data_IF_507395099320
#
_entry.id   IF_507395099320
#
_cell.length_a   1.000
_cell.length_b   1.000
_cell.length_c   1.000
_cell.angle_alpha   90.00
_cell.angle_beta   90.00
_cell.angle_gamma   90.00
#
_symmetry.space_group_name_H-M   'P 1'
#
loop_
_entity.id
_entity.type
_entity.pdbx_description
1 polymer ?
#
# COMPACT_ATOMS: atom_id res chain seq x y z
N UNK A 1 6.68 1.71 3.73
CA UNK A 1 7.39 2.18 3.54
C UNK A 1 7.61 3.54 3.55
N UNK A 2 8.65 4.64 3.34
CA UNK A 2 8.60 6.18 3.94
C UNK A 2 8.35 6.85 2.84
N UNK A 3 6.58 7.35 3.11
CA UNK A 3 6.22 8.63 1.42
C UNK A 3 7.02 10.31 2.04
N UNK A 4 7.25 10.43 1.17
CA UNK A 4 7.53 12.20 1.31
C UNK A 4 6.97 12.61 -0.44
N UNK A 5 6.73 14.06 0.37
CA UNK A 5 6.66 14.73 -1.67
C UNK A 5 5.88 16.15 -1.04
N UNK A 6 6.12 17.67 -1.60
CA UNK A 6 4.94 18.27 -1.68
C UNK A 6 4.43 19.04 -2.91
N UNK A 7 3.58 19.04 -2.78
CA UNK A 7 1.92 18.84 -1.47
C UNK A 7 2.22 17.18 -1.02
N UNK A 8 2.37 17.17 0.70
CA UNK A 8 1.84 15.78 0.99
C UNK A 8 0.92 14.93 -0.24
N UNK A 9 1.64 13.50 -0.40
CA UNK A 9 0.49 12.70 -1.41
C UNK A 9 0.09 12.05 -0.57
N UNK A 10 -1.09 11.49 -1.35
CA UNK A 10 -1.97 10.67 -1.13
C UNK A 10 -1.47 9.13 -0.98
N UNK A 11 -1.73 7.80 -0.76
CA UNK A 11 -1.16 7.12 -0.76
C UNK A 11 -2.15 5.45 -0.76
N UNK A 12 -2.40 5.12 -2.24
CA UNK A 12 -2.73 3.85 -2.36
C UNK A 12 -2.57 2.32 -2.49
N UNK A 13 -3.12 1.64 -2.44
CA UNK A 13 -2.40 0.26 -2.18
C UNK A 13 -3.79 -0.59 -3.61
N UNK A 14 -2.64 -1.33 -3.99
CA UNK A 14 -3.18 -2.37 -5.72
C UNK A 14 -3.18 -4.11 -5.31
N UNK A 15 -3.84 -4.69 -5.32
CA UNK A 15 -3.44 -6.30 -5.51
C UNK A 15 -3.60 -6.28 -6.99
N UNK A 16 -2.78 -7.10 -7.71
CA UNK A 16 -2.88 -7.14 -9.08
C UNK A 16 -3.80 -6.33 -9.67
N UNK A 17 -3.83 -5.27 -9.65
CA UNK A 17 -4.33 -3.32 -10.51
C UNK A 17 -5.66 -3.53 -9.50
N UNK A 18 -6.27 -4.11 -8.40
CA UNK A 18 -7.64 -4.29 -7.95
C UNK A 18 -7.15 -3.43 -6.38
N UNK A 19 -7.79 -2.18 -6.45
CA UNK A 19 -7.69 -1.18 -5.16
C UNK A 19 -8.12 -2.30 -3.99
N UNK A 20 -6.86 -2.20 -2.78
CA UNK A 20 -6.50 -2.70 -1.55
C UNK A 20 -8.01 -1.67 -0.82
N UNK A 21 -8.74 -2.18 -0.06
CA UNK A 21 -9.44 -1.47 1.17
C UNK A 21 -8.96 -1.65 2.38
N UNK A 22 -9.11 -1.59 3.75
CA UNK A 22 -8.96 -1.38 4.89
C UNK A 22 -10.46 -2.87 5.41
N UNK A 23 -10.10 -3.85 5.66
CA UNK A 23 -10.85 -4.76 6.02
C UNK A 23 -10.58 -5.37 7.58
N UNK A 24 -11.57 -6.42 7.45
CA UNK A 24 -11.15 -7.15 9.00
C UNK A 24 -9.78 -7.97 9.04
N UNK A 25 -9.57 -8.05 7.71
CA UNK A 25 -7.63 -8.40 7.85
C UNK A 25 -6.75 -8.01 7.57
N UNK A 26 -6.98 -6.66 6.62
CA UNK A 26 -5.94 -6.06 6.10
C UNK A 26 -6.23 -4.54 6.58
N UNK A 27 -4.80 -3.98 7.13
CA UNK A 27 -5.31 -2.58 7.95
C UNK A 27 -4.29 -1.57 7.33
N UNK A 28 -4.70 -0.71 6.80
CA UNK A 28 -3.67 0.68 6.24
C UNK A 28 -3.20 1.42 7.07
N UNK A 29 -2.42 1.56 7.62
CA UNK A 29 -1.69 2.39 8.76
C UNK A 29 -0.66 3.62 8.13
N UNK A 30 -0.55 4.24 8.03
CA UNK A 30 0.03 5.27 8.13
C UNK A 30 0.65 6.45 9.62
N UNK A 31 2.01 6.41 9.93
CA UNK A 31 2.89 6.68 11.41
C UNK A 31 3.19 8.43 11.12
N UNK A 32 3.13 8.59 12.42
CA UNK A 32 3.20 10.26 12.39
C UNK A 32 4.63 10.50 11.95
N UNK A 33 5.72 9.60 11.16
CA UNK A 33 6.91 9.58 10.37
C UNK A 33 6.27 10.12 9.16
N UNK A 34 5.75 9.44 8.56
CA UNK A 34 5.08 9.61 7.27
C UNK A 34 5.70 8.01 6.57
N UNK A 35 5.17 6.82 7.18
CA UNK A 35 5.78 5.65 7.05
C UNK A 35 4.29 4.91 6.93
N UNK A 36 4.16 4.50 5.51
CA UNK A 36 2.96 4.09 4.89
C UNK A 36 3.43 2.54 4.96
N UNK A 37 2.28 1.52 5.57
CA UNK A 37 2.20 -0.11 5.85
C UNK A 37 1.19 -0.70 5.38
N UNK A 38 1.35 -1.79 4.91
CA UNK A 38 -0.17 -2.46 5.06
C UNK A 38 -0.16 -3.55 5.28
N UNK A 39 -0.87 -3.65 6.51
CA UNK A 39 -0.93 -4.98 7.91
C UNK A 39 -1.93 -6.23 7.61
N UNK A 40 -1.42 -7.68 7.54
CA UNK A 40 -2.58 -8.52 7.65
C UNK A 40 -2.16 -9.14 9.01
N UNK A 41 -3.28 -8.84 9.35
CA UNK A 41 -3.61 -9.90 11.00
C UNK A 41 -3.75 -11.14 10.21
N UNK A 42 -4.30 -11.85 9.30
CA UNK A 42 -4.37 -12.96 9.11
C UNK A 42 -4.23 -13.32 7.65
N UNK A 43 -3.27 -14.19 6.84
CA UNK A 43 -2.68 -14.10 5.88
C UNK A 43 -3.48 -15.11 5.24
N UNK A 44 -3.76 -15.47 3.81
CA UNK A 44 -4.14 -16.23 3.07
C UNK A 44 -3.68 -16.75 1.90
N UNK A 45 -4.16 -17.71 1.01
CA UNK A 45 -3.26 -17.77 -0.18
C UNK A 45 -4.47 -17.23 -1.59
N UNK A 46 -5.12 -16.51 -0.83
CA UNK A 46 -5.89 -15.37 -2.09
C UNK A 46 -4.96 -13.80 -1.47
N UNK A 47 -4.23 -13.49 -0.76
CA UNK A 47 -3.31 -12.75 -0.64
C UNK A 47 -1.95 -12.55 -0.73
N UNK A 48 -1.47 -13.99 -2.10
CA UNK A 48 -0.72 -14.13 -2.64
C UNK A 48 -0.76 -13.16 -4.08
N UNK A 49 0.15 -12.06 -4.78
CA UNK A 49 0.44 -11.72 -5.65
C UNK A 49 1.03 -10.02 -5.91
N UNK A 50 1.28 -9.51 -6.77
CA UNK A 50 1.84 -8.14 -7.06
C UNK A 50 0.68 -6.89 -6.37
N UNK A 51 1.99 -6.50 -4.99
CA UNK A 51 1.13 -5.28 -4.15
C UNK A 51 1.95 -4.11 -4.90
N UNK A 52 0.92 -2.75 -5.54
CA UNK A 52 1.38 -1.61 -5.96
C UNK A 52 0.94 -0.47 -4.69
N UNK A 53 2.14 0.02 -4.08
CA UNK A 53 1.66 1.59 -4.00
C UNK A 53 2.12 2.52 -4.74
N UNK A 54 0.74 3.34 -4.90
CA UNK A 54 0.75 4.91 -5.44
C UNK A 54 0.81 5.64 -4.59
N UNK A 55 2.18 6.53 -4.50
CA UNK A 55 2.07 7.95 -3.99
C UNK A 55 1.75 9.35 -4.69
N UNK A 56 0.38 9.70 -4.98
CA UNK A 56 0.00 10.99 -5.70
C UNK A 56 -0.35 12.00 -5.08
N UNK A 57 -0.30 13.46 -5.52
CA UNK A 57 -0.21 14.85 -5.30
C UNK A 57 -0.39 15.53 -6.99
N UNK A 58 -0.69 16.56 -6.57
CA UNK A 58 -0.49 17.87 -7.64
C UNK A 58 1.03 17.63 -8.75
N UNK A 59 1.84 17.51 -8.12
CA UNK A 59 2.90 17.51 -8.74
C UNK A 59 3.33 16.59 -9.74
N UNK A 60 2.88 15.23 -9.16
CA UNK A 60 3.16 13.89 -9.68
C UNK A 60 2.41 12.30 -9.19
N UNK A 61 3.37 11.49 -9.48
CA UNK A 61 2.80 10.08 -9.28
C UNK A 61 4.51 9.27 -9.09
N UNK A 62 4.34 8.74 -7.99
CA UNK A 62 5.34 7.74 -7.80
C UNK A 62 5.05 6.01 -7.75
N UNK A 63 5.70 5.08 -7.74
CA UNK A 63 4.98 4.01 -8.13
C UNK A 63 6.23 3.09 -7.27
N UNK A 64 5.42 2.03 -6.10
CA UNK A 64 6.35 0.89 -5.89
C UNK A 64 5.48 -0.53 -6.09
N UNK A 65 6.50 -1.24 -6.73
CA UNK A 65 5.67 -2.16 -6.42
C UNK A 65 6.44 -3.74 -5.74
N UNK A 66 5.89 -4.83 -4.91
CA UNK A 66 6.50 -5.41 -4.15
C UNK A 66 5.59 -7.09 -4.62
N UNK A 67 6.04 -8.62 -4.85
CA UNK A 67 5.73 -9.56 -4.48
C UNK A 67 5.08 -10.20 -3.17
N UNK A 68 4.26 -10.67 -2.87
CA UNK A 68 3.92 -10.95 -1.74
C UNK A 68 3.62 -12.94 -2.52
N UNK A 69 4.37 -13.43 -1.60
CA UNK A 69 4.23 -15.02 -1.98
C UNK A 69 3.89 -15.60 -0.69
N UNK A 70 2.74 -16.41 -0.57
CA UNK A 70 1.67 -17.24 0.48
C UNK A 70 2.38 -18.99 0.20
N UNK A 71 2.83 -19.58 0.98
CA UNK A 71 3.69 -20.93 1.07
C UNK A 71 2.36 -21.74 1.84
#
# INVERSE_FOLDING_TARGET
FQVSGLPAPDVSWYLNGRPVQSDDFHKMIVSEKGFHSLIFEVVRTSDAGAYVCVAKNRAGEATFTVQLDVL
#
